data_IF_031507575564
#
_entry.id   IF_031507575564
#
_cell.length_a   1.000
_cell.length_b   1.000
_cell.length_c   1.000
_cell.angle_alpha   90.00
_cell.angle_beta   90.00
_cell.angle_gamma   90.00
#
_symmetry.space_group_name_H-M   'P 1'
#
loop_
_entity.id
_entity.type
_entity.pdbx_description
1 polymer ?
#
# COMPACT_ATOMS: atom_id res chain seq x y z
N UNK A 1 11.59 -47.72 9.40
CA UNK A 1 10.75 -46.41 10.26
C UNK A 1 11.06 -45.46 9.54
N UNK A 2 12.33 -44.76 9.85
CA UNK A 2 12.76 -43.40 9.09
C UNK A 2 12.39 -43.37 7.69
N UNK A 3 12.77 -43.98 6.48
CA UNK A 3 12.33 -44.51 5.48
C UNK A 3 10.93 -43.94 4.77
N UNK A 4 10.13 -44.42 5.52
CA UNK A 4 8.60 -43.98 5.19
C UNK A 4 8.03 -42.90 6.10
N UNK A 5 9.30 -42.22 6.78
CA UNK A 5 8.75 -40.81 7.28
C UNK A 5 9.33 -39.71 6.21
N UNK A 6 10.37 -40.07 5.79
CA UNK A 6 10.76 -39.22 4.28
C UNK A 6 10.10 -39.58 3.17
N UNK A 7 8.99 -40.34 2.85
CA UNK A 7 8.74 -40.76 1.57
C UNK A 7 6.90 -39.62 2.11
N UNK A 8 6.58 -39.90 3.15
CA UNK A 8 5.41 -38.69 3.51
C UNK A 8 6.00 -37.14 3.77
N UNK A 9 6.83 -37.11 3.79
CA UNK A 9 7.27 -35.73 3.97
C UNK A 9 7.42 -35.26 2.48
N UNK A 10 8.25 -36.05 1.58
CA UNK A 10 8.35 -35.60 0.39
C UNK A 10 7.17 -35.73 -0.77
N UNK A 11 6.08 -36.26 -0.23
CA UNK A 11 4.70 -36.21 -0.46
C UNK A 11 3.98 -35.16 -0.67
N UNK A 12 4.23 -34.77 0.80
CA UNK A 12 3.13 -33.37 1.49
C UNK A 12 3.94 -32.26 1.18
N UNK A 13 5.36 -32.31 0.71
CA UNK A 13 5.83 -30.94 -0.56
C UNK A 13 5.32 -30.88 -1.54
N UNK A 14 4.78 -31.93 -1.80
CA UNK A 14 4.40 -31.50 -3.92
C UNK A 14 2.89 -30.65 -3.87
N UNK A 15 2.23 -31.54 -3.23
CA UNK A 15 0.75 -30.83 -2.98
C UNK A 15 0.57 -29.39 -2.76
N UNK A 16 1.20 -28.93 -2.37
CA UNK A 16 1.53 -26.87 -2.09
C UNK A 16 1.70 -26.31 -3.22
N UNK A 17 1.89 -26.90 -4.75
CA UNK A 17 2.34 -25.88 -5.57
C UNK A 17 0.88 -25.57 -6.54
N UNK A 18 0.09 -24.97 -6.10
CA UNK A 18 -1.19 -24.06 -6.71
C UNK A 18 -0.52 -23.46 -7.18
N UNK A 19 0.26 -22.93 -7.95
CA UNK A 19 0.17 -21.40 -8.79
C UNK A 19 -1.08 -20.41 -8.87
N UNK A 20 -1.30 -19.75 -7.60
CA UNK A 20 -2.01 -18.68 -7.57
C UNK A 20 -0.92 -17.53 -8.81
N UNK A 21 -1.40 -18.12 -10.37
CA UNK A 21 -1.60 -16.55 -10.94
C UNK A 21 -3.22 -15.98 -11.03
N UNK A 22 -2.64 -15.28 -10.03
CA UNK A 22 -3.23 -13.88 -9.54
C UNK A 22 -2.86 -12.93 -9.79
N UNK A 23 -3.12 -12.02 -11.20
CA UNK A 23 -2.52 -11.44 -11.61
C UNK A 23 -2.54 -11.50 -13.17
N UNK A 24 -3.66 -10.57 -14.02
CA UNK A 24 -3.16 -10.71 -15.57
C UNK A 24 -2.29 -10.32 -15.58
N UNK A 25 -1.57 -10.50 -17.07
CA UNK A 25 -0.27 -10.10 -17.84
C UNK A 25 -0.88 -8.65 -17.85
N UNK A 26 -0.93 -7.76 -16.88
CA UNK A 26 -0.76 -6.18 -16.69
C UNK A 26 0.28 -5.86 -17.70
N UNK A 27 0.37 -4.84 -18.12
CA UNK A 27 1.37 -4.06 -18.31
C UNK A 27 2.41 -3.88 -17.75
N UNK A 28 4.22 -3.72 -17.92
CA UNK A 28 5.03 -3.76 -17.45
C UNK A 28 4.97 -2.32 -16.61
N UNK A 29 5.03 -2.74 -15.57
CA UNK A 29 5.04 -1.74 -14.17
C UNK A 29 6.62 -1.74 -13.46
N UNK A 30 7.29 -0.19 -13.87
CA UNK A 30 8.79 0.17 -13.41
C UNK A 30 8.32 0.27 -12.01
N UNK A 31 9.42 -0.63 -11.68
CA UNK A 31 9.81 -0.10 -10.09
C UNK A 31 10.36 0.78 -9.70
N UNK A 32 10.00 1.65 -9.33
CA UNK A 32 9.57 3.28 -8.76
C UNK A 32 10.54 2.91 -7.41
N UNK A 33 11.46 4.10 -6.98
CA UNK A 33 11.71 3.87 -5.41
C UNK A 33 10.82 4.73 -4.66
N UNK A 34 10.12 4.30 -3.51
CA UNK A 34 9.71 4.82 -2.39
C UNK A 34 10.18 4.56 -1.76
N UNK A 35 10.36 6.26 -1.03
CA UNK A 35 10.91 6.22 0.70
C UNK A 35 10.33 5.04 1.87
N UNK A 36 9.41 5.43 1.70
CA UNK A 36 8.70 4.01 2.39
C UNK A 36 8.99 2.80 2.62
N UNK A 37 9.34 2.93 1.44
CA UNK A 37 10.16 0.62 1.24
C UNK A 37 10.70 0.10 1.93
N UNK A 38 11.21 -1.18 1.66
CA UNK A 38 12.31 -2.12 2.58
C UNK A 38 12.14 -1.96 3.92
N UNK A 39 13.00 -2.53 4.85
CA UNK A 39 12.51 -2.96 6.11
C UNK A 39 12.89 -1.53 6.96
N UNK A 40 13.32 -0.56 6.39
CA UNK A 40 14.03 0.44 7.40
C UNK A 40 13.66 1.98 6.61
N UNK A 41 12.35 1.80 5.34
CA UNK A 41 11.82 2.97 4.76
C UNK A 41 10.96 3.11 5.88
N UNK A 42 10.91 5.17 5.63
CA UNK A 42 9.68 5.80 6.10
C UNK A 42 8.84 6.25 5.66
N UNK A 43 8.13 6.96 5.63
CA UNK A 43 7.11 8.07 4.77
C UNK A 43 7.71 9.24 5.16
N UNK A 44 8.03 10.15 4.20
CA UNK A 44 8.61 11.40 3.94
C UNK A 44 7.19 12.19 4.41
N UNK A 45 7.10 12.98 5.21
CA UNK A 45 6.10 13.96 5.91
C UNK A 45 5.53 14.59 4.49
N UNK A 46 6.51 15.48 3.64
CA UNK A 46 6.08 16.48 2.98
C UNK A 46 5.85 16.17 1.55
N UNK A 47 6.10 14.80 1.20
CA UNK A 47 5.67 13.92 0.49
C UNK A 47 4.21 13.53 0.60
N UNK A 48 3.91 13.19 1.74
CA UNK A 48 2.56 12.96 2.22
C UNK A 48 1.50 14.17 2.26
N UNK A 49 2.34 15.50 2.36
CA UNK A 49 1.58 16.51 2.19
C UNK A 49 0.79 16.75 1.20
N UNK A 50 2.18 17.13 -0.06
CA UNK A 50 2.07 17.21 -1.28
C UNK A 50 0.60 16.11 -1.79
N UNK A 51 0.76 14.35 -1.77
CA UNK A 51 0.24 13.44 -2.02
C UNK A 51 -1.62 13.40 -1.55
N UNK A 52 -1.42 14.60 -0.57
CA UNK A 52 -3.11 15.09 0.16
C UNK A 52 -3.46 16.06 -0.35
N UNK A 53 -2.54 17.08 -0.77
CA UNK A 53 -3.39 18.33 -1.67
C UNK A 53 -3.68 17.71 -3.42
N UNK A 54 -2.75 16.38 -4.11
CA UNK A 54 -3.29 16.43 -5.01
C UNK A 54 -4.40 15.38 -4.84
N UNK A 55 -4.39 14.67 -4.20
CA UNK A 55 -6.03 13.73 -3.67
C UNK A 55 -7.35 14.56 -3.86
N UNK A 56 -6.73 15.61 -2.57
CA UNK A 56 -8.04 16.40 -2.37
C UNK A 56 -8.31 17.82 -3.86
N UNK A 57 -7.46 18.04 -4.34
CA UNK A 57 -7.55 19.29 -5.57
C UNK A 57 -8.11 18.17 -6.82
N UNK A 58 -8.01 17.28 -7.10
CA UNK A 58 -7.88 16.25 -8.24
C UNK A 58 -8.86 14.89 -8.50
N UNK A 59 -8.44 14.27 -7.47
CA UNK A 59 -9.19 12.65 -7.45
C UNK A 59 -9.68 12.81 -6.18
N UNK A 60 -10.62 13.15 -5.30
CA UNK A 60 -11.38 13.86 -4.15
C UNK A 60 -12.79 14.01 -5.06
N UNK A 61 -12.22 14.33 -6.61
CA UNK A 61 -13.50 14.91 -7.25
C UNK A 61 -14.83 13.58 -7.90
N UNK A 62 -13.81 12.45 -8.35
CA UNK A 62 -14.45 10.90 -8.46
C UNK A 62 -14.28 10.01 -7.18
N UNK A 63 -13.42 10.31 -6.97
CA UNK A 63 -12.73 9.11 -5.34
C UNK A 63 -12.59 8.95 -4.07
N UNK A 64 -13.55 8.07 -3.47
CA UNK A 64 -13.62 8.81 -1.83
C UNK A 64 -12.42 8.07 -1.35
N UNK A 65 -12.10 8.27 0.17
CA UNK A 65 -11.40 7.14 0.78
C UNK A 65 -12.11 7.22 2.24
N UNK A 66 -13.32 6.38 2.09
CA UNK A 66 -14.00 5.99 2.78
C UNK A 66 -13.78 5.32 4.50
N UNK A 67 -12.51 4.90 4.13
CA UNK A 67 -12.49 4.18 5.40
C UNK A 67 -10.93 4.98 6.54
N UNK A 68 -10.79 5.87 5.68
CA UNK A 68 -9.31 6.72 6.25
C UNK A 68 -10.17 7.42 7.24
N UNK A 69 -10.41 7.99 8.49
CA UNK A 69 -10.42 8.76 9.67
C UNK A 69 -9.67 10.24 9.37
N UNK A 70 -10.35 10.82 9.60
CA UNK A 70 -9.52 12.40 9.24
C UNK A 70 -8.98 13.06 10.32
N UNK A 71 -8.90 12.71 11.32
CA UNK A 71 -8.01 12.30 12.23
C UNK A 71 -6.32 11.78 11.93
N UNK A 72 -6.53 10.93 11.24
CA UNK A 72 -5.12 10.57 11.20
C UNK A 72 -4.15 10.82 10.36
N UNK A 73 -4.84 12.46 9.53
CA UNK A 73 -3.62 13.41 9.35
C UNK A 73 -2.80 13.51 10.24
N UNK A 74 -3.20 13.87 11.53
CA UNK A 74 -2.50 14.26 12.68
C UNK A 74 -1.55 13.61 13.16
N UNK A 75 -1.51 11.70 13.06
CA UNK A 75 -0.92 11.07 13.49
C UNK A 75 0.51 11.08 13.41
N UNK A 76 1.37 10.62 14.24
CA UNK A 76 3.10 10.39 13.83
C UNK A 76 3.20 9.27 12.70
N UNK A 77 4.28 9.73 12.28
CA UNK A 77 4.32 8.73 10.89
C UNK A 77 3.07 8.96 9.23
N UNK A 78 2.10 9.90 9.82
CA UNK A 78 1.37 10.30 8.59
C UNK A 78 1.89 11.78 8.35
N UNK A 79 0.56 12.19 7.41
CA UNK A 79 0.98 13.72 7.15
C UNK A 79 1.42 14.92 7.85
N UNK A 80 1.07 14.43 9.12
CA UNK A 80 1.85 15.46 10.54
C UNK A 80 0.81 16.61 10.28
N UNK A 81 -0.12 16.79 10.30
CA UNK A 81 -0.79 18.21 10.08
C UNK A 81 -1.10 18.52 11.26
N UNK A 82 -1.52 19.98 11.95
CA UNK A 82 -1.89 20.19 12.99
C UNK A 82 -3.60 20.16 13.29
N UNK A 83 -3.50 19.44 14.30
CA UNK A 83 -4.97 19.09 14.98
C UNK A 83 -6.02 20.17 14.38
N UNK A 84 -5.55 21.47 14.58
CA UNK A 84 -6.77 22.81 14.31
C UNK A 84 -6.83 22.88 13.34
N UNK A 85 -5.94 22.54 11.87
CA UNK A 85 -5.88 22.44 10.62
C UNK A 85 -6.73 21.24 10.00
N UNK A 86 -6.47 19.86 10.79
CA UNK A 86 -7.57 18.71 10.40
C UNK A 86 -9.03 19.04 10.80
N UNK A 87 -8.34 20.15 11.64
CA UNK A 87 -10.63 19.93 12.36
C UNK A 87 -11.03 21.12 11.04
N UNK A 88 -10.23 22.23 11.28
CA UNK A 88 -10.69 22.77 9.56
C UNK A 88 -10.98 22.56 7.97
N UNK A 89 -9.88 21.49 7.82
CA UNK A 89 -10.16 20.34 6.76
C UNK A 89 -11.44 19.61 6.48
N UNK A 90 -11.66 19.32 7.96
CA UNK A 90 -12.94 18.74 7.80
C UNK A 90 -14.25 18.96 8.32
N UNK A 91 -14.17 20.26 8.53
CA UNK A 91 -15.50 21.20 7.97
C UNK A 91 -15.86 21.51 6.51
N UNK A 92 -15.10 21.50 5.27
CA UNK A 92 -15.05 21.04 4.51
C UNK A 92 -16.00 19.80 3.80
N UNK A 93 -16.44 19.11 4.59
CA UNK A 93 -16.99 18.15 4.12
C UNK A 93 -18.32 17.88 5.13
N UNK A 94 -19.43 17.71 4.40
CA UNK A 94 -20.69 17.53 4.40
C UNK A 94 -21.06 16.09 5.23
N UNK A 95 -21.19 15.54 6.35
CA UNK A 95 -21.59 14.37 6.68
C UNK A 95 -22.91 14.36 6.98
N UNK A 96 -24.07 13.60 6.73
CA UNK A 96 -25.08 12.84 7.20
C UNK A 96 -24.83 12.47 8.89
N UNK A 97 -25.33 12.57 9.87
CA UNK A 97 -25.47 12.33 11.23
C UNK A 97 -26.13 10.84 11.30
N UNK A 98 -25.45 10.14 11.77
CA UNK A 98 -26.39 8.85 11.51
C UNK A 98 -27.49 8.67 12.66
N UNK A 99 -27.57 9.10 13.85
CA UNK A 99 -28.30 9.05 14.93
C UNK A 99 -29.96 10.12 14.37
N UNK A 100 -29.29 11.52 13.99
CA UNK A 100 -30.69 12.45 13.39
C UNK A 100 -30.88 12.48 11.65
N UNK A 101 -29.63 11.77 11.09
CA UNK A 101 -29.92 11.97 9.80
C UNK A 101 -30.09 13.06 9.08
N UNK A 102 -29.65 13.69 9.99
CA UNK A 102 -29.20 15.46 9.67
C UNK A 102 -28.14 15.81 9.05
N UNK A 103 -27.82 16.42 7.96
CA UNK A 103 -26.70 17.02 7.57
C UNK A 103 -25.61 17.94 8.42
N UNK A 104 -24.51 17.58 8.70
CA UNK A 104 -23.74 18.72 9.43
C UNK A 104 -22.30 18.86 8.90
N UNK A 105 -21.70 19.76 9.88
CA UNK A 105 -20.09 19.62 9.07
C UNK A 105 -19.36 18.72 9.50
N UNK A 106 -18.15 17.85 8.69
CA UNK A 106 -18.04 16.59 9.01
C UNK A 106 -16.66 17.21 10.26
N UNK A 107 -16.11 16.56 11.67
CA UNK A 107 -15.71 16.39 12.17
C UNK A 107 -14.00 15.46 12.10
N UNK A 108 -13.38 16.06 12.80
CA UNK A 108 -11.53 14.80 12.73
C UNK A 108 -12.53 13.14 13.38
N UNK A 109 -13.11 13.42 13.58
CA UNK A 109 -13.64 11.66 13.96
C UNK A 109 -14.11 11.15 13.49
N UNK A 110 -15.26 12.01 12.02
CA UNK A 110 -15.49 11.32 10.76
C UNK A 110 -14.27 10.83 9.88
N UNK A 111 -14.59 9.96 8.82
CA UNK A 111 -13.64 9.58 7.50
C UNK A 111 -13.84 10.38 6.78
N UNK A 112 -12.97 9.74 5.63
CA UNK A 112 -13.13 10.78 4.26
C UNK A 112 -14.45 10.36 3.98
N UNK A 113 -15.05 11.23 2.79
CA UNK A 113 -16.40 11.07 2.22
C UNK A 113 -15.77 10.13 0.99
N UNK A 114 -17.12 8.98 1.36
CA UNK A 114 -17.21 8.16 0.03
C UNK A 114 -17.79 8.68 -0.99
N UNK A 115 -17.27 8.31 -2.43
CA UNK A 115 -17.56 8.92 -3.68
C UNK A 115 -18.12 8.15 -4.34
N UNK A 116 -19.29 8.08 -5.14
CA UNK A 116 -19.89 6.79 -5.84
C UNK A 116 -20.12 7.41 -7.41
N UNK A 117 -20.21 9.14 -7.32
CA UNK A 117 -20.71 9.69 -8.82
C UNK A 117 -20.46 8.94 -10.15
N UNK A 118 -18.95 8.74 -10.08
CA UNK A 118 -18.74 8.23 -11.25
C UNK A 118 -18.33 6.82 -11.70
N UNK A 119 -19.10 6.18 -10.89
CA UNK A 119 -18.70 4.63 -10.50
C UNK A 119 -17.25 4.01 -10.45
N UNK A 120 -16.54 5.49 -9.94
CA UNK A 120 -14.92 5.40 -9.58
C UNK A 120 -14.56 4.78 -8.89
N UNK A 121 -13.62 3.69 -8.34
CA UNK A 121 -13.18 2.96 -6.84
C UNK A 121 -12.87 3.43 -6.04
N UNK A 122 -13.01 3.28 -4.67
CA UNK A 122 -12.59 3.91 -3.71
C UNK A 122 -11.25 3.53 -3.01
N UNK A 123 -10.59 4.51 -3.19
CA UNK A 123 -8.69 4.29 -2.86
C UNK A 123 -8.43 4.24 -1.58
N UNK A 124 -9.19 4.07 -0.43
CA UNK A 124 -8.45 3.58 0.78
C UNK A 124 -7.85 2.47 0.49
N UNK A 125 -7.56 1.22 0.03
CA UNK A 125 -7.33 0.21 0.39
C UNK A 125 -6.15 0.30 -1.22
N UNK A 126 -6.40 0.96 -2.05
CA UNK A 126 -6.26 0.72 -3.32
C UNK A 126 -4.59 0.26 -3.63
N UNK A 127 -3.90 0.95 -3.10
CA UNK A 127 -2.59 0.53 -2.70
C UNK A 127 -2.12 -0.47 -2.41
N UNK A 128 -2.98 -1.00 -1.69
CA UNK A 128 -2.31 -2.53 -1.05
C UNK A 128 -3.17 -3.68 -1.37
N UNK A 129 -4.21 -3.22 -2.58
CA UNK A 129 -5.30 -4.16 -3.39
C UNK A 129 -4.65 -4.23 -4.85
N UNK A 130 -3.80 -3.56 -4.44
CA UNK A 130 -2.72 -4.44 -5.94
C UNK A 130 -1.04 -4.89 -5.72
N UNK A 131 -1.26 -6.24 -5.96
CA UNK A 131 0.30 -6.95 -5.84
C UNK A 131 0.68 -6.74 -7.02
N UNK A 132 1.81 -6.53 -6.54
CA UNK A 132 2.96 -5.76 -7.70
C UNK A 132 4.29 -7.42 -7.29
N UNK A 133 5.21 -6.68 -6.92
CA UNK A 133 6.40 -7.29 -7.12
C UNK A 133 6.79 -9.09 -6.65
N UNK A 134 6.74 -9.89 -7.35
CA UNK A 134 6.94 -11.35 -7.34
C UNK A 134 8.69 -11.03 -6.78
N UNK A 135 8.96 -12.05 -5.85
CA UNK A 135 10.41 -12.66 -4.98
C UNK A 135 10.62 -13.61 -6.16
N UNK A 136 11.36 -13.92 -6.48
CA UNK A 136 11.83 -15.77 -7.06
C UNK A 136 11.14 -16.68 -6.38
N UNK A 137 10.66 -17.41 -8.31
CA UNK A 137 9.28 -18.44 -7.30
C UNK A 137 8.17 -17.95 -6.34
N UNK A 138 7.98 -16.77 -6.63
CA UNK A 138 6.43 -16.46 -6.37
C UNK A 138 6.68 -16.42 -4.52
N UNK A 139 7.93 -15.90 -3.99
CA UNK A 139 7.99 -15.87 -2.20
C UNK A 139 7.65 -15.06 -2.12
N UNK A 140 7.35 -13.55 -2.61
CA UNK A 140 7.03 -12.48 -2.04
C UNK A 140 8.12 -11.61 -1.56
N UNK A 141 9.46 -12.17 -1.13
CA UNK A 141 10.37 -11.92 -0.89
C UNK A 141 10.79 -10.17 -1.22
N UNK A 142 10.62 -10.17 -2.42
CA UNK A 142 10.65 -8.41 -3.31
C UNK A 142 9.89 -7.72 -2.21
N UNK A 143 9.09 -8.10 -1.86
CA UNK A 143 8.29 -7.34 -1.13
C UNK A 143 8.24 -6.80 0.37
N UNK A 144 9.49 -7.29 0.73
CA UNK A 144 10.43 -7.01 1.83
C UNK A 144 11.53 -5.98 1.46
N UNK A 145 11.65 -6.16 0.47
CA UNK A 145 12.86 -5.06 0.10
C UNK A 145 12.46 -3.74 -1.28
N UNK A 146 11.42 -4.04 -1.74
CA UNK A 146 11.10 -3.41 -2.75
C UNK A 146 9.49 -2.59 -2.87
N UNK A 147 9.20 -2.92 -1.37
CA UNK A 147 7.80 -2.99 -1.18
C UNK A 147 6.62 -3.63 -2.30
N UNK A 148 5.33 -3.34 -1.74
CA UNK A 148 4.09 -4.06 -2.20
C UNK A 148 3.91 -3.85 -4.24
N UNK A 149 4.69 -3.31 -4.71
CA UNK A 149 4.06 -2.67 -5.83
C UNK A 149 2.97 -2.19 -6.27
N UNK A 150 2.47 -1.77 -5.43
CA UNK A 150 0.83 -0.87 -5.06
C UNK A 150 0.77 0.23 -6.08
N UNK A 151 2.02 1.35 -4.57
CA UNK A 151 2.44 2.57 -5.30
C UNK A 151 2.79 2.72 -6.79
N UNK A 152 3.57 2.01 -7.11
CA UNK A 152 4.42 1.56 -7.91
C UNK A 152 3.34 1.61 -9.32
N UNK A 153 1.94 1.19 -8.98
CA UNK A 153 0.97 0.85 -9.65
C UNK A 153 0.24 1.86 -9.92
N UNK A 154 -0.30 2.71 -8.75
CA UNK A 154 -0.60 3.70 -8.85
C UNK A 154 0.20 4.82 -9.94
N UNK A 155 1.76 5.11 -9.51
CA UNK A 155 1.82 5.74 -10.52
C UNK A 155 2.22 5.80 -11.98
N UNK A 156 2.45 4.37 -12.07
CA UNK A 156 2.24 3.64 -13.48
C UNK A 156 1.06 3.64 -14.12
N UNK A 157 -0.01 3.83 -13.47
CA UNK A 157 -1.59 4.45 -14.23
C UNK A 157 -1.66 5.37 -14.34
N UNK A 158 -1.38 6.73 -13.90
CA UNK A 158 -1.09 7.95 -13.79
C UNK A 158 -0.55 8.86 -14.74
N UNK A 159 0.85 7.70 -14.60
CA UNK A 159 1.75 8.43 -16.05
C UNK A 159 1.85 7.57 -17.51
N UNK A 160 1.13 6.57 -17.64
CA UNK A 160 0.80 5.74 -18.26
C UNK A 160 -0.03 6.03 -19.91
N UNK A 161 -1.07 7.32 -19.53
CA UNK A 161 -1.57 7.24 -21.24
C UNK A 161 -0.89 7.89 -21.51
N UNK A 162 -1.25 7.64 -23.21
CA UNK A 162 -0.93 7.50 -24.46
C UNK A 162 -1.67 8.82 -25.33
N UNK A 163 -2.66 9.11 -24.75
CA UNK A 163 -3.56 10.34 -25.64
C UNK A 163 -4.10 9.65 -26.61
N UNK A 164 -4.47 8.26 -26.65
CA UNK A 164 -5.21 7.86 -27.91
C UNK A 164 -6.40 7.57 -26.47
N UNK A 165 -7.70 7.35 -27.48
CA UNK A 165 -8.89 7.29 -26.97
C UNK A 165 -10.05 6.10 -27.93
N UNK A 166 -10.66 5.56 -27.48
CA UNK A 166 -11.94 4.57 -28.13
C UNK A 166 -13.51 4.64 -27.76
N UNK A 167 -13.96 5.10 -28.14
CA UNK A 167 -15.33 4.67 -27.99
C UNK A 167 -15.95 3.18 -28.16
N UNK A 168 -16.48 2.82 -27.11
CA UNK A 168 -17.15 1.49 -26.89
C UNK A 168 -18.27 1.07 -26.41
N UNK A 169 -19.61 0.77 -26.45
CA UNK A 169 -20.78 0.49 -26.14
C UNK A 169 -21.12 2.31 -25.47
N UNK A 170 -20.67 3.10 -25.73
CA UNK A 170 -21.03 4.26 -25.53
C UNK A 170 -20.57 4.91 -24.16
N UNK A 171 -19.04 4.33 -24.53
CA UNK A 171 -18.22 4.99 -22.24
C UNK A 171 -16.75 5.30 -23.63
N UNK A 172 -16.75 5.99 -23.32
CA UNK A 172 -15.04 6.48 -23.57
C UNK A 172 -14.03 5.69 -23.03
N UNK A 173 -13.19 5.19 -23.38
CA UNK A 173 -11.89 4.37 -22.99
C UNK A 173 -10.59 5.14 -23.51
N UNK A 174 -9.52 5.49 -22.44
CA UNK A 174 -8.16 6.08 -23.05
C UNK A 174 -7.20 4.87 -22.77
N UNK A 175 -6.14 5.15 -23.53
CA UNK A 175 -5.37 4.16 -23.68
C UNK A 175 -4.30 3.77 -22.80
N UNK A 176 -3.93 2.87 -21.71
CA UNK A 176 -2.81 3.38 -20.67
C UNK A 176 -2.24 2.07 -20.78
N UNK A 177 -0.89 2.04 -20.80
CA UNK A 177 -0.01 0.92 -20.84
C UNK A 177 0.11 -0.14 -19.38
N UNK A 178 -0.12 0.65 -18.12
CA UNK A 178 -0.13 -0.11 -16.82
C UNK A 178 -0.88 -0.84 -16.67
N UNK A 179 -2.65 -0.29 -17.59
CA UNK A 179 -3.66 -1.48 -16.97
C UNK A 179 -3.91 -2.67 -18.12
N UNK A 180 -4.73 -3.43 -17.08
CA UNK A 180 -4.06 -4.65 -17.66
C UNK A 180 -4.92 -5.20 -19.23
N UNK A 181 -5.89 -4.13 -19.73
CA UNK A 181 -6.51 -4.27 -20.72
C UNK A 181 -5.50 -3.39 -21.88
N UNK A 182 -4.81 -2.65 -21.46
CA UNK A 182 -4.55 -1.79 -22.24
C UNK A 182 -5.17 -0.38 -22.07
N UNK A 183 -6.59 -0.39 -22.09
CA UNK A 183 -7.76 0.21 -21.80
C UNK A 183 -8.56 1.20 -20.27
N UNK A 184 -8.46 2.24 -20.31
CA UNK A 184 -9.05 2.17 -19.00
C UNK A 184 -10.39 3.52 -19.22
N UNK A 185 -11.55 3.30 -18.32
CA UNK A 185 -12.31 4.74 -18.50
C UNK A 185 -11.94 5.79 -17.94
N UNK A 186 -11.34 6.02 -16.75
CA UNK A 186 -10.93 6.87 -16.46
C UNK A 186 -10.08 8.16 -17.43
N UNK A 187 -10.04 9.07 -17.61
CA UNK A 187 -9.58 10.18 -18.36
C UNK A 187 -8.09 10.55 -17.92
N UNK A 188 -6.99 10.60 -18.59
CA UNK A 188 -5.93 11.20 -17.82
C UNK A 188 -6.53 12.12 -16.89
N UNK A 189 -6.57 12.11 -15.66
CA UNK A 189 -6.60 13.21 -14.55
C UNK A 189 -5.46 14.06 -14.42
N UNK A 190 -4.05 14.02 -14.33
CA UNK A 190 -3.38 14.93 -14.67
C UNK A 190 -2.51 15.50 -15.76
N UNK A 191 -2.10 17.03 -14.95
CA UNK A 191 -1.43 18.31 -16.39
C UNK A 191 -0.50 18.47 -15.60
N UNK A 192 0.92 19.08 -16.12
CA UNK A 192 2.28 19.83 -15.55
C UNK A 192 1.18 20.96 -15.29
N UNK A 193 2.20 21.14 -13.77
CA UNK A 193 1.52 22.50 -12.99
C UNK A 193 0.28 22.35 -12.49
N UNK A 194 -0.75 21.07 -12.42
CA UNK A 194 -2.31 21.82 -12.14
C UNK A 194 -2.51 21.80 -10.96
N UNK A 195 -1.41 21.94 -10.07
CA UNK A 195 -1.37 22.30 -8.42
C UNK A 195 -0.24 22.96 -8.67
N UNK A 196 -0.28 23.53 -7.23
CA UNK A 196 1.28 24.53 -6.98
C UNK A 196 1.14 24.42 -5.05
N UNK A 197 2.38 23.66 -5.37
CA UNK A 197 2.98 23.01 -3.84
C UNK A 197 3.84 24.43 -3.11
N UNK A 198 3.32 24.77 -2.14
CA UNK A 198 3.82 25.78 -1.09
C UNK A 198 5.39 25.50 -1.07
N UNK A 199 5.70 24.16 -0.99
CA UNK A 199 7.40 24.42 -0.87
C UNK A 199 8.06 24.70 -2.03
N UNK A 200 7.53 24.73 -3.30
CA UNK A 200 8.31 25.33 -4.49
C UNK A 200 8.83 23.94 -5.50
N UNK A 201 8.13 22.87 -4.71
CA UNK A 201 8.04 21.56 -5.76
C UNK A 201 8.01 21.78 -6.87
N UNK A 202 8.39 21.72 -7.72
CA UNK A 202 7.43 21.48 -9.29
C UNK A 202 6.48 20.57 -9.71
N UNK A 203 5.27 20.95 -9.97
CA UNK A 203 4.24 20.26 -9.67
C UNK A 203 3.97 19.33 -11.35
N UNK A 204 5.21 18.82 -12.08
CA UNK A 204 4.96 17.54 -13.13
C UNK A 204 4.11 16.80 -12.57
N UNK A 205 3.45 15.83 -13.48
CA UNK A 205 2.71 14.77 -13.60
C UNK A 205 3.66 13.95 -12.72
N UNK A 206 4.61 13.39 -13.48
CA UNK A 206 5.65 12.15 -12.47
C UNK A 206 5.30 12.84 -10.97
N UNK A 207 6.29 13.73 -10.22
CA UNK A 207 6.04 14.16 -8.92
C UNK A 207 4.55 13.75 -8.66
N UNK A 208 3.58 14.64 -9.14
CA UNK A 208 2.25 14.73 -8.27
C UNK A 208 1.76 13.10 -8.08
N UNK A 209 2.08 12.06 -9.42
CA UNK A 209 1.96 10.36 -9.44
C UNK A 209 2.69 9.74 -8.59
N UNK A 210 3.95 10.55 -7.90
CA UNK A 210 4.60 10.20 -6.86
C UNK A 210 4.35 10.55 -5.24
N UNK A 211 4.07 11.61 -5.48
CA UNK A 211 3.24 12.18 -4.16
C UNK A 211 2.35 11.90 -3.30
N UNK A 212 0.95 11.51 -4.98
CA UNK A 212 -0.31 10.58 -4.43
C UNK A 212 -0.31 9.69 -4.30
N UNK A 213 0.51 8.73 -4.72
CA UNK A 213 0.75 7.10 -4.24
C UNK A 213 1.93 6.91 -3.25
N UNK A 214 2.60 7.62 -2.76
CA UNK A 214 3.29 7.69 -1.19
C UNK A 214 1.58 8.40 -0.10
N UNK A 215 0.87 8.97 -0.47
CA UNK A 215 -0.40 9.34 0.20
C UNK A 215 -1.49 8.40 0.37
N UNK A 216 -1.57 7.90 -0.74
CA UNK A 216 -2.62 6.35 -0.79
C UNK A 216 -2.09 4.82 -0.21
N UNK A 217 -0.60 4.74 -0.12
CA UNK A 217 0.03 4.02 0.24
C UNK A 217 -0.12 4.01 1.81
N UNK A 218 0.22 5.68 2.64
CA UNK A 218 -0.22 5.52 3.91
C UNK A 218 -1.28 5.50 4.19
N UNK A 219 -2.52 5.77 3.46
CA UNK A 219 -4.02 5.71 4.02
C UNK A 219 -4.46 4.23 3.68
N UNK A 220 -3.55 3.35 3.39
CA UNK A 220 -4.42 1.55 3.34
C UNK A 220 -3.24 1.48 3.98
N UNK A 221 -2.25 2.07 5.11
CA UNK A 221 -1.84 1.16 5.86
C UNK A 221 -1.28 2.56 6.86
N UNK A 222 -1.86 3.29 7.50
CA UNK A 222 -1.12 4.39 8.58
C UNK A 222 -0.39 3.87 9.39
N UNK A 223 -0.57 2.51 9.69
CA UNK A 223 0.50 1.49 11.00
C UNK A 223 1.69 1.20 10.45
N UNK A 224 1.88 1.69 8.85
CA UNK A 224 3.08 0.75 8.32
C UNK A 224 4.76 0.84 9.22
N UNK A 225 4.68 2.50 9.64
CA UNK A 225 6.37 2.11 10.17
C UNK A 225 5.92 1.57 11.89
N UNK A 226 5.30 1.80 12.47
CA UNK A 226 5.05 0.53 14.00
C UNK A 226 5.18 -0.60 13.56
N UNK A 227 4.49 -0.95 12.88
CA UNK A 227 4.54 -2.50 11.88
C UNK A 227 5.85 -3.04 12.00
N UNK A 228 6.77 -1.89 11.37
CA UNK A 228 8.34 -2.55 10.66
C UNK A 228 8.58 -2.28 12.20
N UNK A 229 8.74 -1.42 13.13
CA UNK A 229 9.56 -1.21 14.31
C UNK A 229 9.12 -2.80 14.57
N UNK A 230 7.97 -3.34 15.20
CA UNK A 230 7.39 -3.99 15.50
C UNK A 230 8.22 -5.59 15.56
N UNK A 231 8.02 -5.68 13.64
CA UNK A 231 8.38 -6.76 13.42
C UNK A 231 9.62 -6.68 13.94
N UNK A 232 10.65 -5.69 13.60
CA UNK A 232 12.14 -5.84 14.01
C UNK A 232 12.86 -5.75 15.75
N UNK A 233 11.91 -5.42 16.24
CA UNK A 233 11.86 -5.81 17.66
C UNK A 233 11.87 -7.57 17.67
N UNK A 234 10.32 -7.33 17.17
CA UNK A 234 10.00 -9.16 17.52
C UNK A 234 11.10 -10.14 17.09
N UNK A 235 11.79 -9.96 15.62
CA UNK A 235 12.58 -10.71 14.81
C UNK A 235 13.65 -10.98 15.99
N UNK A 236 14.31 -9.53 16.39
CA UNK A 236 15.20 -9.56 17.58
C UNK A 236 15.35 -10.56 18.65
N UNK A 237 13.98 -10.54 19.53
CA UNK A 237 13.60 -10.87 20.50
C UNK A 237 13.48 -12.72 20.06
N UNK A 238 13.23 -13.34 19.21
CA UNK A 238 12.72 -14.43 18.29
C UNK A 238 14.27 -15.02 18.38
N UNK A 239 15.17 -14.52 17.66
CA UNK A 239 16.34 -14.77 17.37
C UNK A 239 17.00 -15.38 18.82
N UNK A 240 17.70 -14.26 19.80
CA UNK A 240 17.62 -14.57 21.18
C UNK A 240 17.06 -15.17 21.52
N UNK A 241 15.77 -15.54 21.57
CA UNK A 241 15.26 -17.00 22.63
C UNK A 241 15.09 -18.02 21.70
N UNK A 242 15.35 -19.00 20.13
CA UNK A 242 15.51 -19.38 19.65
C UNK A 242 17.22 -19.92 19.89
N UNK A 243 18.17 -18.43 20.01
CA UNK A 243 19.71 -19.30 20.56
C UNK A 243 19.20 -19.66 21.97
N UNK A 244 19.05 -19.49 23.17
CA UNK A 244 19.16 -19.56 24.54
C UNK A 244 18.26 -21.46 24.30
N UNK A 245 16.94 -21.45 23.83
CA UNK A 245 16.57 -22.44 23.42
C UNK A 245 17.15 -23.80 22.47
N UNK A 246 18.19 -23.23 21.81
CA UNK A 246 18.56 -23.82 21.57
C UNK A 246 20.25 -24.95 21.80
N UNK A 247 20.79 -23.67 23.29
CA UNK A 247 21.85 -23.60 23.98
C UNK A 247 21.46 -24.63 24.82
N UNK A 248 19.65 -24.23 25.59
CA UNK A 248 19.65 -25.27 26.45
C UNK A 248 19.12 -26.59 26.13
N UNK A 249 18.60 -26.96 25.11
CA UNK A 249 18.62 -28.67 24.21
C UNK A 249 19.22 -29.27 24.36
N UNK A 250 20.70 -28.69 23.44
CA UNK A 250 22.53 -28.92 23.57
C UNK A 250 22.54 -29.30 24.54
N UNK A 251 22.50 -28.90 26.20
CA UNK A 251 22.92 -28.69 27.29
C UNK A 251 22.21 -30.11 28.23
N UNK A 252 21.09 -30.22 27.95
CA UNK A 252 20.30 -31.11 28.78
C UNK A 252 20.64 -32.49 27.69
N UNK A 253 20.95 -32.87 26.65
CA UNK A 253 20.88 -33.66 25.80
C UNK A 253 22.53 -34.02 25.66
N UNK A 254 23.63 -33.27 26.02
CA UNK A 254 24.54 -33.35 26.37
C UNK A 254 25.21 -35.23 26.79
N UNK A 255 24.97 -35.14 27.82
CA UNK A 255 25.00 -36.04 29.29
C UNK A 255 23.89 -37.53 28.65
N UNK A 256 23.50 -37.29 27.33
CA UNK A 256 23.10 -38.66 27.18
C UNK A 256 23.53 -39.02 25.33
N UNK A 257 24.07 -37.84 24.53
CA UNK A 257 24.64 -38.42 23.53
C UNK A 257 26.09 -38.62 24.05
N UNK A 258 26.95 -38.52 25.20
CA UNK A 258 27.90 -38.80 25.62
C UNK A 258 27.98 -40.07 26.14
N UNK A 259 27.09 -40.63 25.81
CA UNK A 259 27.12 -42.37 26.05
C UNK A 259 27.46 -43.30 25.36
N UNK A 260 27.04 -42.64 24.40
CA UNK A 260 27.13 -43.95 23.29
C UNK A 260 28.55 -44.28 22.60
N UNK A 261 30.03 -44.00 23.41
CA UNK A 261 30.65 -44.73 23.11
C UNK A 261 31.34 -45.49 24.18
N UNK A 262 31.16 -46.42 24.54
CA UNK A 262 31.71 -47.30 25.06
C UNK A 262 31.29 -48.96 24.79
#
# INVERSE_FOLDING_TARGET
>A
MFRNIALIAASALTLTSGFAIAAGEGGHIEDVAFAHEGPFGKFDQFQLQRGLQVYTEVCAACHGLKFVPLRSLSDAGGPGIPEDQVRAYAKQFTVTDKETGEDREGLPTDNFPANTNAGAPDLSLMAKARAGFHGPYGTGINQLFRGMGGPEYIHAILTGYTGEEKEEFGTTFYENHAFSTGWISMPAPLSDDQVTYADGTAATVDQMSMDVASFLMWAAEPKLMDRKNAGFVSVIFLLVLSTLLYLTNKRIWAGIKGKKTA
#
